data_IF_685040691701
#
_entry.id   IF_685040691701
#
_cell.length_a   1.000
_cell.length_b   1.000
_cell.length_c   1.000
_cell.angle_alpha   90.00
_cell.angle_beta   90.00
_cell.angle_gamma   90.00
#
_symmetry.space_group_name_H-M   'P 1'
#
loop_
_entity.id
_entity.type
_entity.pdbx_description
1 polymer ?
#
# COMPACT_ATOMS: atom_id res chain seq x y z
N UNK A 1 17.97 -4.09 -21.63
CA UNK A 1 17.37 -3.61 -20.55
C UNK A 1 18.17 -2.96 -19.79
N UNK A 2 18.95 -3.44 -19.30
CA UNK A 2 20.60 -2.61 -18.84
C UNK A 2 21.08 -1.19 -19.64
N UNK A 3 21.14 -1.53 -20.38
CA UNK A 3 21.92 -0.72 -22.00
C UNK A 3 23.67 -0.76 -21.86
N UNK A 4 24.20 -2.14 -21.09
CA UNK A 4 25.27 -2.47 -21.33
C UNK A 4 25.99 -3.13 -22.45
N UNK A 5 25.05 -3.18 -23.48
CA UNK A 5 25.23 -3.65 -24.63
C UNK A 5 25.20 -5.58 -24.99
N UNK A 6 25.10 -6.07 -23.94
CA UNK A 6 25.20 -7.53 -23.65
C UNK A 6 23.54 -7.91 -23.80
N UNK A 7 22.63 -8.66 -24.52
CA UNK A 7 21.61 -9.41 -24.56
C UNK A 7 21.03 -9.88 -22.90
N UNK A 8 20.09 -9.78 -22.72
CA UNK A 8 19.30 -10.24 -21.76
C UNK A 8 18.30 -11.41 -21.98
N UNK A 9 17.84 -12.78 -21.43
CA UNK A 9 17.29 -13.53 -21.94
C UNK A 9 15.98 -13.43 -20.87
N UNK A 10 15.17 -13.09 -21.10
CA UNK A 10 13.74 -13.05 -19.98
C UNK A 10 13.24 -14.69 -19.89
N UNK A 11 13.12 -14.96 -19.09
CA UNK A 11 12.36 -16.65 -19.11
C UNK A 11 11.43 -16.63 -18.24
N UNK A 12 10.15 -17.43 -18.41
CA UNK A 12 9.40 -17.30 -17.21
C UNK A 12 9.19 -18.99 -17.62
N UNK A 13 8.25 -19.53 -15.51
CA UNK A 13 7.86 -20.87 -15.54
C UNK A 13 6.69 -20.89 -14.63
N UNK A 14 5.84 -21.46 -15.28
CA UNK A 14 4.42 -21.46 -14.19
C UNK A 14 4.37 -22.57 -13.28
N UNK A 15 4.07 -22.36 -12.10
CA UNK A 15 4.22 -23.36 -11.13
C UNK A 15 2.16 -23.69 -10.82
N UNK A 16 1.84 -24.42 -10.86
CA UNK A 16 0.63 -24.42 -10.27
C UNK A 16 0.49 -25.19 -8.84
N UNK A 17 -0.27 -24.26 -8.17
CA UNK A 17 -0.41 -24.11 -6.66
C UNK A 17 -1.54 -24.66 -6.17
N UNK A 18 -1.63 -26.00 -5.41
CA UNK A 18 -3.23 -26.35 -5.09
C UNK A 18 -4.13 -26.57 -6.20
N UNK A 19 -5.49 -25.83 -6.03
CA UNK A 19 -6.27 -26.36 -7.42
C UNK A 19 -6.32 -26.14 -8.33
N UNK A 20 -6.58 -26.37 -9.20
CA UNK A 20 -6.57 -25.76 -11.27
C UNK A 20 -6.59 -24.28 -11.54
N UNK A 21 -7.53 -23.40 -10.20
CA UNK A 21 -7.90 -22.15 -10.23
C UNK A 21 -6.97 -21.10 -10.05
N UNK A 22 -5.48 -21.58 -9.53
CA UNK A 22 -4.25 -21.02 -9.09
C UNK A 22 -3.38 -21.13 -9.48
N UNK A 23 -2.38 -20.70 -10.45
CA UNK A 23 -0.79 -20.39 -11.09
C UNK A 23 -0.33 -19.41 -10.21
N UNK A 24 1.15 -19.70 -9.97
CA UNK A 24 1.95 -18.82 -10.23
C UNK A 24 3.08 -18.69 -11.04
N UNK A 25 2.94 -17.92 -11.82
CA UNK A 25 4.39 -17.50 -13.30
C UNK A 25 5.70 -16.54 -12.37
N UNK A 26 6.42 -17.35 -12.23
CA UNK A 26 8.24 -17.35 -12.06
C UNK A 26 9.00 -15.97 -13.36
N UNK A 27 9.47 -15.68 -13.36
CA UNK A 27 10.61 -14.36 -13.96
C UNK A 27 11.66 -14.41 -13.72
N UNK A 28 12.42 -14.76 -14.56
CA UNK A 28 14.22 -14.21 -14.28
C UNK A 28 14.33 -13.65 -15.76
N UNK A 29 15.70 -12.57 -15.57
CA UNK A 29 15.77 -11.85 -16.76
C UNK A 29 17.65 -12.31 -16.21
N UNK A 30 18.38 -12.89 -17.39
CA UNK A 30 19.72 -13.62 -17.72
C UNK A 30 20.25 -12.72 -18.29
N UNK A 31 21.46 -13.02 -17.69
CA UNK A 31 22.62 -12.06 -18.42
C UNK A 31 23.75 -12.76 -18.46
N UNK A 32 24.58 -12.86 -20.40
CA UNK A 32 26.12 -13.71 -20.07
C UNK A 32 26.90 -12.92 -19.58
N UNK A 33 28.11 -13.41 -18.53
CA UNK A 33 29.01 -12.83 -17.60
C UNK A 33 29.90 -13.32 -18.56
N UNK A 34 30.86 -14.03 -19.25
CA UNK A 34 31.49 -14.66 -20.05
C UNK A 34 31.77 -15.85 -19.78
N UNK A 35 31.00 -16.42 -18.37
CA UNK A 35 31.09 -18.19 -18.11
C UNK A 35 29.57 -18.65 -18.03
N UNK A 36 28.85 -17.94 -17.59
CA UNK A 36 27.23 -18.42 -17.22
C UNK A 36 26.49 -17.57 -17.12
N UNK A 37 25.30 -17.40 -17.45
CA UNK A 37 23.89 -16.82 -17.22
C UNK A 37 23.95 -16.71 -15.68
N UNK A 38 24.26 -15.55 -15.31
CA UNK A 38 23.95 -14.83 -14.07
C UNK A 38 22.28 -14.16 -14.02
N UNK A 39 21.64 -14.29 -13.12
CA UNK A 39 20.47 -13.99 -13.13
C UNK A 39 20.66 -12.45 -12.94
N UNK A 40 19.93 -11.71 -13.21
CA UNK A 40 19.90 -10.02 -13.06
C UNK A 40 18.75 -9.65 -11.75
N UNK A 41 18.26 -10.39 -11.49
CA UNK A 41 16.68 -10.41 -10.24
C UNK A 41 16.89 -10.79 -8.93
N UNK A 42 17.47 -9.81 -8.28
CA UNK A 42 17.89 -10.66 -7.13
C UNK A 42 16.93 -11.81 -6.46
N UNK A 43 17.07 -13.36 -6.01
CA UNK A 43 16.54 -14.30 -5.32
C UNK A 43 16.01 -13.88 -4.06
N UNK A 44 15.05 -14.07 -3.57
CA UNK A 44 14.36 -13.90 -2.50
C UNK A 44 15.11 -15.04 -1.12
N UNK A 45 14.70 -15.05 0.39
CA UNK A 45 15.51 -16.01 0.74
C UNK A 45 14.54 -17.36 0.83
N UNK A 46 13.29 -17.21 -0.09
CA UNK A 46 12.48 -18.62 -0.52
C UNK A 46 12.72 -18.87 -1.47
N UNK A 47 13.78 -18.36 -2.49
CA UNK A 47 14.40 -18.86 -3.73
C UNK A 47 13.17 -18.44 -4.83
N UNK A 48 12.63 -17.12 -4.65
CA UNK A 48 11.55 -16.62 -5.71
C UNK A 48 12.92 -15.54 -6.44
N UNK A 49 12.04 -14.96 -7.50
CA UNK A 49 12.36 -13.93 -8.17
C UNK A 49 10.94 -13.45 -8.49
N UNK A 50 11.01 -12.56 -9.00
CA UNK A 50 10.03 -11.91 -9.78
C UNK A 50 8.67 -13.02 -10.00
N UNK A 51 7.50 -12.47 -9.08
CA UNK A 51 6.23 -13.68 -9.70
C UNK A 51 4.95 -12.65 -10.21
N UNK A 52 4.24 -13.24 -11.26
CA UNK A 52 2.79 -12.81 -10.94
C UNK A 52 1.62 -13.93 -10.59
N UNK A 53 1.06 -14.02 -9.78
CA UNK A 53 0.05 -14.18 -9.12
C UNK A 53 -1.49 -14.68 -9.89
N UNK A 54 -1.99 -15.82 -11.15
CA UNK A 54 -2.79 -15.83 -11.67
C UNK A 54 -2.53 -14.73 -12.74
N UNK A 55 -1.15 -14.39 -13.06
CA UNK A 55 -1.32 -13.15 -14.03
C UNK A 55 -0.12 -13.21 -15.11
N UNK A 56 0.72 -12.14 -15.71
CA UNK A 56 1.11 -12.24 -16.58
C UNK A 56 2.23 -11.43 -16.72
N UNK A 57 3.32 -11.15 -17.66
CA UNK A 57 4.49 -10.80 -17.22
C UNK A 57 5.03 -10.25 -18.96
N UNK A 58 5.30 -8.63 -19.34
CA UNK A 58 5.66 -8.51 -20.90
C UNK A 58 6.75 -7.45 -20.53
N UNK A 59 7.65 -7.74 -21.12
CA UNK A 59 8.92 -6.77 -21.28
C UNK A 59 8.49 -5.76 -21.94
N UNK A 60 8.82 -4.17 -21.57
CA UNK A 60 8.01 -2.88 -22.50
C UNK A 60 9.01 -1.67 -21.69
N UNK A 61 9.21 -0.19 -22.32
CA UNK A 61 9.18 0.76 -21.78
C UNK A 61 8.26 1.48 -21.69
N UNK A 62 8.03 1.67 -20.31
CA UNK A 62 6.95 2.10 -19.58
C UNK A 62 6.67 3.71 -19.60
N UNK A 63 7.62 3.90 -18.64
CA UNK A 63 7.81 5.68 -18.48
C UNK A 63 8.56 6.06 -20.19
N UNK A 64 8.80 5.99 -21.51
CA UNK A 64 9.29 6.21 -22.21
C UNK A 64 10.73 6.83 -22.19
N UNK A 65 11.82 6.42 -21.36
CA UNK A 65 12.82 6.46 -20.82
C UNK A 65 14.11 5.69 -22.33
N UNK A 66 13.04 4.95 -22.46
CA UNK A 66 14.46 4.18 -23.61
C UNK A 66 14.64 2.73 -23.03
N UNK A 67 14.62 2.65 -21.75
CA UNK A 67 14.88 1.46 -20.98
C UNK A 67 14.10 0.20 -21.32
N UNK A 68 13.82 -0.71 -20.83
CA UNK A 68 12.95 -2.06 -21.25
C UNK A 68 12.74 -2.72 -19.38
N UNK A 69 11.67 -2.47 -19.03
CA UNK A 69 11.30 -2.66 -17.82
C UNK A 69 10.74 -4.52 -17.86
N UNK A 70 10.48 -5.13 -16.67
CA UNK A 70 9.46 -6.21 -16.54
C UNK A 70 7.92 -5.66 -15.76
N UNK A 71 7.31 -6.06 -16.78
CA UNK A 71 6.11 -5.36 -15.69
C UNK A 71 5.12 -6.68 -15.74
N UNK A 72 4.90 -6.81 -14.94
CA UNK A 72 3.50 -8.39 -13.96
C UNK A 72 2.76 -7.49 -13.80
N UNK A 73 1.64 -8.43 -14.53
CA UNK A 73 0.39 -8.21 -13.99
C UNK A 73 -0.37 -9.00 -13.19
N UNK A 74 -0.76 -8.61 -12.25
CA UNK A 74 -1.32 -9.79 -11.04
C UNK A 74 -2.33 -9.77 -10.62
N UNK A 75 -3.39 -10.88 -11.56
CA UNK A 75 -4.57 -10.74 -11.24
C UNK A 75 -4.97 -11.51 -9.80
N UNK A 76 -6.25 -11.12 -9.51
CA UNK A 76 -7.07 -11.35 -8.19
C UNK A 76 -7.61 -12.83 -8.50
N UNK A 77 -7.49 -13.52 -7.17
CA UNK A 77 -8.43 -14.74 -7.52
C UNK A 77 -9.26 -14.77 -6.25
N UNK A 78 -10.90 -13.97 -7.19
CA UNK A 78 -11.66 -13.82 -6.83
C UNK A 78 -12.41 -14.85 -5.40
N UNK A 79 -11.56 -16.12 -5.35
CA UNK A 79 -12.39 -17.17 -4.35
C UNK A 79 -11.68 -16.98 -2.91
N UNK A 80 -11.03 -16.27 -2.65
CA UNK A 80 -10.76 -16.36 -1.22
C UNK A 80 -10.62 -14.62 -0.59
N UNK A 81 -12.07 -14.74 0.45
CA UNK A 81 -12.80 -13.44 0.52
C UNK A 81 -11.90 -13.45 2.44
N UNK A 82 -11.25 -14.63 2.66
CA UNK A 82 -10.26 -14.37 3.72
C UNK A 82 -9.15 -13.86 3.78
N UNK A 83 -8.77 -13.38 2.77
CA UNK A 83 -7.74 -12.48 1.47
C UNK A 83 -8.01 -11.25 1.89
N UNK A 84 -9.44 -10.50 2.09
CA UNK A 84 -9.73 -9.64 1.86
C UNK A 84 -10.37 -8.40 1.45
N UNK A 85 -10.01 -7.48 0.90
CA UNK A 85 -10.86 -6.34 -0.80
C UNK A 85 -9.60 -6.98 -1.17
N UNK A 86 -9.21 -7.51 -2.27
CA UNK A 86 -8.60 -7.66 -3.36
C UNK A 86 -8.38 -7.20 -4.50
N UNK A 87 -7.39 -6.46 -4.99
CA UNK A 87 -7.46 -5.88 -6.70
C UNK A 87 -6.58 -6.31 -7.13
N UNK A 88 -6.34 -6.21 -8.74
CA UNK A 88 -6.08 -6.71 -9.18
C UNK A 88 -4.58 -5.82 -8.97
N UNK A 89 -2.88 -6.16 -9.56
CA UNK A 89 -2.00 -5.42 -9.18
C UNK A 89 -0.90 -5.13 -10.75
N UNK A 90 -0.37 -4.18 -11.34
CA UNK A 90 0.44 -4.11 -11.64
C UNK A 90 2.19 -3.71 -11.09
N UNK A 91 3.24 -4.87 -11.21
CA UNK A 91 4.34 -4.64 -10.62
C UNK A 91 5.16 -4.09 -11.72
N UNK A 92 6.44 -3.49 -11.57
CA UNK A 92 7.20 -2.59 -12.27
C UNK A 92 8.68 -3.02 -12.09
N UNK A 93 9.14 -3.92 -12.52
CA UNK A 93 11.06 -3.88 -12.52
C UNK A 93 11.93 -3.64 -13.27
N UNK A 94 12.49 -2.46 -12.52
CA UNK A 94 13.33 -1.63 -13.23
C UNK A 94 14.84 -1.81 -12.66
N UNK A 95 15.70 -1.42 -13.36
CA UNK A 95 16.95 -1.91 -13.50
C UNK A 95 17.59 -0.33 -12.77
N UNK A 96 18.09 -1.12 -11.26
CA UNK A 96 18.79 0.09 -10.69
C UNK A 96 20.21 0.81 -10.64
N UNK A 97 21.03 -0.45 -11.73
CA UNK A 97 22.56 0.16 -11.57
C UNK A 97 22.95 -1.01 -11.51
N UNK A 98 22.51 -2.05 -10.55
CA UNK A 98 23.12 -3.63 -10.41
C UNK A 98 22.39 -4.40 -10.42
N UNK A 99 20.77 -4.15 -10.23
CA UNK A 99 20.02 -5.44 -10.35
C UNK A 99 18.61 -4.87 -10.70
N UNK A 100 17.84 -5.96 -11.92
CA UNK A 100 16.42 -5.71 -11.00
C UNK A 100 15.75 -5.79 -9.91
N UNK A 101 14.69 -4.73 -9.93
CA UNK A 101 14.38 -4.52 -8.28
C UNK A 101 12.78 -4.15 -8.57
N UNK A 102 11.98 -3.96 -7.91
CA UNK A 102 10.79 -3.66 -7.50
C UNK A 102 10.41 -2.85 -7.09
N UNK A 103 10.50 -1.47 -8.75
CA UNK A 103 10.42 -0.30 -8.81
C UNK A 103 9.21 0.35 -8.01
N UNK A 104 8.30 -0.14 -8.33
CA UNK A 104 6.57 0.31 -8.59
C UNK A 104 5.60 -0.72 -8.67
N UNK A 105 4.66 -0.46 -8.11
CA UNK A 105 3.28 -1.22 -8.22
C UNK A 105 1.99 -0.35 -7.76
N UNK A 106 1.33 -0.43 -9.19
CA UNK A 106 -0.42 -0.48 -9.20
C UNK A 106 -1.23 -0.46 -8.83
N UNK A 107 -2.25 -0.36 -8.23
CA UNK A 107 -3.47 -1.22 -8.01
C UNK A 107 -4.62 -0.79 -9.23
N UNK A 108 -5.89 -1.75 -9.48
CA UNK A 108 -6.69 -0.80 -10.35
C UNK A 108 -7.28 -0.11 -9.26
N UNK A 109 -8.63 0.36 -10.33
CA UNK A 109 -9.36 1.74 -9.42
C UNK A 109 -9.60 0.94 -7.97
N UNK A 110 -9.83 2.20 -6.94
CA UNK A 110 -10.54 1.63 -5.41
C UNK A 110 -11.86 1.73 -5.70
N UNK A 111 -12.26 0.25 -4.58
CA UNK A 111 -13.57 -0.03 -4.61
C UNK A 111 -14.43 0.49 -3.52
N UNK A 112 -13.60 0.04 -2.15
CA UNK A 112 -13.66 0.30 -1.26
C UNK A 112 -12.82 1.72 -0.87
N UNK A 113 -13.39 2.24 0.34
CA UNK A 113 -12.14 3.15 0.99
C UNK A 113 -11.20 2.59 1.57
N UNK A 114 -11.01 1.48 2.29
CA UNK A 114 -10.07 1.15 2.52
C UNK A 114 -8.38 0.92 1.30
N UNK A 115 -9.06 0.44 -0.17
CA UNK A 115 -8.04 1.07 -1.07
C UNK A 115 -7.87 1.95 -1.36
N UNK A 116 -8.69 3.24 -1.24
CA UNK A 116 -8.08 4.89 -1.30
C UNK A 116 -6.70 5.11 -0.14
N UNK A 117 -7.03 4.32 1.09
CA UNK A 117 -6.32 4.73 1.46
C UNK A 117 -4.86 4.20 1.42
N UNK A 118 -4.72 2.65 0.85
CA UNK A 118 -3.55 1.69 0.65
C UNK A 118 -2.94 2.20 -0.68
N UNK A 119 -3.67 3.00 -1.43
CA UNK A 119 -2.91 3.72 -2.74
C UNK A 119 -2.45 5.16 -2.25
N UNK A 120 -3.10 5.92 -1.58
CA UNK A 120 -2.37 6.94 -0.76
C UNK A 120 -0.97 6.52 0.17
N UNK A 121 -1.02 5.91 0.45
CA UNK A 121 0.31 5.06 1.45
C UNK A 121 1.36 4.80 0.40
N UNK A 122 0.83 3.87 -0.34
CA UNK A 122 1.82 3.58 -1.59
C UNK A 122 2.70 4.50 -2.05
N UNK A 123 1.54 5.93 -2.56
CA UNK A 123 2.10 7.12 -3.38
C UNK A 123 2.99 7.86 -2.38
N UNK A 124 2.74 7.88 -0.93
CA UNK A 124 3.36 8.84 0.22
C UNK A 124 4.85 8.07 0.38
N UNK A 125 4.99 6.66 0.05
CA UNK A 125 6.23 5.84 -0.03
C UNK A 125 7.12 6.10 -0.92
N UNK A 126 6.35 6.11 -2.05
CA UNK A 126 7.12 6.39 -3.32
C UNK A 126 7.37 7.97 -3.21
N UNK A 127 6.93 9.01 -2.87
CA UNK A 127 7.36 10.53 -2.95
C UNK A 127 6.28 11.01 -3.85
N UNK A 128 5.12 10.50 -3.96
CA UNK A 128 4.38 10.92 -5.11
C UNK A 128 3.61 11.65 -4.52
N UNK A 129 3.93 12.76 -3.78
CA UNK A 129 2.63 13.61 -2.62
C UNK A 129 1.48 14.00 -3.15
N UNK A 130 1.70 14.76 -4.49
CA UNK A 130 0.27 15.27 -4.92
C UNK A 130 -1.09 14.30 -5.14
N UNK A 131 -0.41 12.94 -6.02
CA UNK A 131 -1.02 11.80 -6.05
C UNK A 131 -1.77 11.03 -4.47
N UNK A 132 -0.58 10.56 -3.97
CA UNK A 132 -0.79 10.61 -2.31
C UNK A 132 -1.87 11.65 -1.65
N UNK A 133 -2.41 12.82 -2.31
CA UNK A 133 -3.33 13.47 -1.27
C UNK A 133 -4.61 13.54 -2.21
N UNK A 134 -4.24 13.20 -3.44
CA UNK A 134 -5.34 13.12 -4.34
C UNK A 134 -6.28 11.56 -3.62
N UNK A 135 -5.56 10.49 -3.02
CA UNK A 135 -6.64 9.04 -2.83
C UNK A 135 -6.40 9.81 -1.48
N UNK A 136 -6.01 10.38 -0.69
CA UNK A 136 -6.84 10.45 0.90
C UNK A 136 -7.96 11.51 0.52
N UNK A 137 -7.85 12.63 -0.34
CA UNK A 137 -8.86 13.45 -0.55
C UNK A 137 -10.11 11.96 -1.21
N UNK A 138 -9.55 11.45 -1.92
CA UNK A 138 -10.99 10.68 -2.31
C UNK A 138 -10.94 9.46 -1.91
N UNK A 139 -10.43 9.09 -0.19
CA UNK A 139 -11.36 8.48 0.70
C UNK A 139 -11.58 9.21 1.42
N UNK A 140 -11.28 10.08 1.91
CA UNK A 140 -12.22 11.14 2.84
C UNK A 140 -13.70 11.69 2.14
N UNK A 141 -13.43 12.10 0.38
CA UNK A 141 -15.00 12.88 0.52
C UNK A 141 -15.74 11.97 -0.83
N UNK A 142 -15.24 11.27 -1.30
CA UNK A 142 -15.84 10.08 -2.36
C UNK A 142 -17.02 9.69 -1.67
N UNK A 143 -18.22 9.71 -1.75
CA UNK A 143 -19.18 9.03 -1.34
C UNK A 143 -19.34 7.26 -2.15
N UNK A 144 -18.87 7.36 -3.28
CA UNK A 144 -19.23 6.23 -4.11
C UNK A 144 -18.17 4.93 -3.25
N UNK A 145 -17.17 5.48 -2.75
CA UNK A 145 -16.52 4.39 -2.02
C UNK A 145 -17.31 3.79 -0.96
N UNK A 146 -17.34 2.46 -1.14
CA UNK A 146 -17.83 1.62 -0.06
C UNK A 146 -17.05 1.19 0.88
N UNK A 147 -17.44 0.98 1.94
CA UNK A 147 -17.36 0.18 3.69
C UNK A 147 -16.95 -0.96 3.33
N UNK A 148 -15.68 -1.63 3.63
CA UNK A 148 -15.52 -3.48 3.05
C UNK A 148 -15.97 -3.77 3.92
N UNK A 149 -16.04 -3.71 5.93
CA UNK A 149 -16.97 -4.42 6.43
C UNK A 149 -18.65 -4.64 6.62
N UNK A 150 -18.92 -3.26 6.16
CA UNK A 150 -20.66 -3.11 5.71
C UNK A 150 -20.89 -3.95 4.28
N UNK A 151 -19.54 -3.94 3.80
CA UNK A 151 -20.01 -4.89 2.26
C UNK A 151 -19.85 -6.37 2.42
N UNK A 152 -19.45 -7.09 3.64
CA UNK A 152 -18.77 -8.15 3.83
C UNK A 152 -19.52 -8.80 4.00
N UNK A 153 -20.57 -9.47 3.44
CA UNK A 153 -21.88 -10.30 3.27
C UNK A 153 -21.39 -11.48 3.07
N UNK A 154 -20.88 -12.44 3.42
CA UNK A 154 -20.77 -13.28 3.06
C UNK A 154 -21.74 -14.73 3.65
N UNK A 155 -22.70 -15.51 2.57
CA UNK A 155 -23.74 -16.75 3.34
C UNK A 155 -22.72 -17.39 3.78
N UNK A 156 -23.23 -17.88 4.97
CA UNK A 156 -21.92 -18.62 6.04
C UNK A 156 -22.14 -20.05 5.72
N UNK A 157 -22.57 -20.16 4.11
CA UNK A 157 -22.08 -21.38 3.45
C UNK A 157 -20.95 -21.72 2.88
N UNK A 158 -20.67 -20.93 2.23
CA UNK A 158 -19.24 -20.89 1.53
C UNK A 158 -17.95 -21.46 2.02
N UNK A 159 -17.95 -21.51 3.50
CA UNK A 159 -16.66 -21.82 3.63
C UNK A 159 -16.75 -22.15 5.18
N UNK A 160 -17.31 -23.49 5.11
CA UNK A 160 -17.60 -24.44 6.33
C UNK A 160 -17.92 -24.01 7.85
N UNK A 161 -18.93 -22.74 7.84
CA UNK A 161 -19.26 -22.30 9.27
C UNK A 161 -18.27 -21.41 9.82
N UNK A 162 -17.00 -20.82 9.50
CA UNK A 162 -16.48 -19.79 10.36
C UNK A 162 -17.31 -19.05 10.00
N UNK A 163 -17.30 -18.28 11.75
CA UNK A 163 -18.24 -17.13 11.78
C UNK A 163 -17.50 -15.70 10.90
N UNK A 164 -18.97 -15.25 10.17
CA UNK A 164 -18.79 -14.33 8.94
C UNK A 164 -17.97 -12.66 10.73
N UNK A 165 -17.04 -12.02 10.06
CA UNK A 165 -17.16 -11.02 11.21
C UNK A 165 -17.96 -10.06 10.79
N UNK A 166 -18.67 -9.59 12.28
CA UNK A 166 -19.68 -8.76 11.98
C UNK A 166 -19.47 -7.25 11.58
N UNK A 167 -19.96 -6.38 10.87
CA UNK A 167 -19.35 -5.38 10.19
C UNK A 167 -19.16 -4.34 11.27
N UNK A 168 -18.30 -3.24 10.78
CA UNK A 168 -17.84 -2.45 11.90
C UNK A 168 -18.25 -1.56 11.05
N UNK A 169 -18.99 -0.75 11.93
CA UNK A 169 -19.77 0.81 12.02
C UNK A 169 -18.88 1.67 11.98
N UNK A 170 -18.15 1.89 13.00
CA UNK A 170 -16.94 2.94 12.77
C UNK A 170 -15.61 2.67 11.71
N UNK A 171 -15.82 2.03 10.83
CA UNK A 171 -15.31 1.88 9.73
C UNK A 171 -14.86 3.57 9.24
N UNK A 172 -15.51 3.57 8.33
CA UNK A 172 -16.12 4.69 7.54
C UNK A 172 -15.45 6.11 8.71
N UNK A 173 -15.36 6.18 9.84
CA UNK A 173 -15.20 7.42 10.69
C UNK A 173 -13.43 6.82 11.08
N UNK A 174 -13.14 5.88 11.16
CA UNK A 174 -11.61 5.67 11.23
C UNK A 174 -10.94 6.12 10.04
N UNK A 175 -11.17 5.42 9.10
CA UNK A 175 -11.01 5.68 7.44
C UNK A 175 -10.91 6.96 7.47
N UNK A 176 -11.71 7.67 7.42
CA UNK A 176 -12.13 8.98 7.07
C UNK A 176 -10.83 9.83 7.63
N UNK A 177 -11.04 9.21 9.15
CA UNK A 177 -10.28 10.27 10.48
C UNK A 177 -8.94 10.05 10.25
N UNK A 178 -8.00 8.95 9.41
CA UNK A 178 -6.65 8.30 8.97
C UNK A 178 -6.45 9.29 7.78
N UNK A 179 -7.49 9.35 6.97
CA UNK A 179 -7.28 10.22 5.48
C UNK A 179 -6.61 11.46 5.66
N UNK A 180 -7.95 12.29 6.75
CA UNK A 180 -7.55 13.55 6.86
C UNK A 180 -6.35 14.10 7.71
N UNK A 181 -5.69 12.90 8.38
CA UNK A 181 -4.46 13.06 9.17
C UNK A 181 -3.49 12.95 8.22
N UNK A 182 -3.58 11.86 6.90
CA UNK A 182 -2.15 11.52 6.06
C UNK A 182 -2.46 13.31 5.47
N UNK A 183 -3.77 13.66 4.92
CA UNK A 183 -3.74 15.23 4.43
C UNK A 183 -2.96 16.10 5.19
N UNK A 184 -2.95 16.46 6.44
CA UNK A 184 -2.16 17.06 7.38
C UNK A 184 -0.99 16.83 7.19
N UNK A 185 -0.53 16.08 7.35
CA UNK A 185 0.82 15.18 7.02
C UNK A 185 1.31 15.78 5.70
N UNK A 186 0.78 15.62 4.46
CA UNK A 186 1.29 15.96 3.35
C UNK A 186 1.27 17.62 2.59
N UNK A 187 0.50 17.98 3.53
CA UNK A 187 0.44 19.81 3.71
C UNK A 187 1.71 20.00 4.42
N UNK A 188 2.07 19.23 5.29
CA UNK A 188 2.98 19.72 6.41
C UNK A 188 4.47 19.72 5.17
N UNK A 189 4.61 18.13 4.74
CA UNK A 189 5.76 17.84 4.12
C UNK A 189 6.61 18.88 2.92
N UNK A 190 5.24 19.42 2.46
CA UNK A 190 4.96 20.70 0.79
C UNK A 190 5.56 21.89 1.67
N UNK A 191 5.26 22.14 2.93
CA UNK A 191 5.12 23.61 3.19
C UNK A 191 4.34 24.51 2.97
N UNK A 192 3.28 23.81 2.97
CA UNK A 192 1.49 24.58 2.90
C UNK A 192 1.30 24.69 3.95
N UNK A 193 1.65 25.36 5.42
CA UNK A 193 1.56 25.35 6.49
C UNK A 193 0.02 25.61 6.67
N UNK A 194 -0.60 26.70 6.03
CA UNK A 194 -1.87 27.41 6.20
C UNK A 194 -3.03 26.24 5.90
N UNK A 195 -2.33 25.23 4.72
CA UNK A 195 -3.41 24.38 4.41
C UNK A 195 -3.61 23.19 5.54
N UNK A 196 -1.96 22.77 5.82
CA UNK A 196 -2.42 21.90 6.86
C UNK A 196 -2.74 22.45 8.37
N UNK A 197 -2.81 23.43 8.70
CA UNK A 197 -3.65 24.45 9.83
C UNK A 197 -5.23 24.07 9.47
N UNK A 198 -5.51 24.31 8.65
CA UNK A 198 -6.63 24.07 8.35
C UNK A 198 -7.43 22.60 8.14
N UNK A 199 -6.45 21.70 7.99
CA UNK A 199 -6.96 20.49 7.78
C UNK A 199 -6.99 19.67 9.28
N UNK A 200 -5.75 19.72 9.82
CA UNK A 200 -5.88 19.76 11.50
C UNK A 200 -6.79 20.50 12.39
N UNK A 201 -7.17 21.24 11.97
CA UNK A 201 -8.60 22.14 12.90
C UNK A 201 -9.81 21.22 12.82
N UNK A 202 -10.15 21.07 11.15
CA UNK A 202 -10.82 20.14 10.73
C UNK A 202 -11.36 18.96 11.49
N UNK A 203 -9.56 18.38 11.48
CA UNK A 203 -9.91 16.87 11.86
C UNK A 203 -10.32 16.73 13.18
N UNK A 204 -9.75 17.83 14.44
CA UNK A 204 -9.51 17.46 15.83
C UNK A 204 -11.40 18.26 15.96
N UNK A 205 -11.95 19.09 15.06
CA UNK A 205 -13.80 19.29 15.19
C UNK A 205 -14.35 18.38 14.67
N UNK A 206 -14.38 17.19 14.46
CA UNK A 206 -14.93 16.28 13.57
C UNK A 206 -14.76 15.00 14.22
N UNK A 207 -13.96 14.92 15.33
CA UNK A 207 -13.09 13.44 16.08
C UNK A 207 -12.69 13.57 17.09
N UNK A 208 -13.74 14.27 17.99
CA UNK A 208 -13.43 14.60 19.67
C UNK A 208 -12.90 13.63 20.34
N UNK A 209 -12.52 13.41 21.30
CA UNK A 209 -11.95 12.52 22.31
C UNK A 209 -13.71 11.95 22.72
N UNK A 210 -13.47 10.33 22.50
CA UNK A 210 -15.01 9.50 22.62
C UNK A 210 -15.53 9.40 21.80
N UNK A 211 -15.24 9.46 20.93
CA UNK A 211 -15.82 9.25 18.95
C UNK A 211 -14.83 8.18 18.74
N UNK A 212 -15.28 7.08 18.01
CA UNK A 212 -14.33 5.76 17.39
C UNK A 212 -13.05 6.16 16.51
N UNK A 213 -13.31 7.11 16.27
CA UNK A 213 -11.89 7.26 15.63
C UNK A 213 -10.99 8.45 16.29
N UNK A 214 -11.34 8.70 17.54
CA UNK A 214 -10.67 10.33 18.18
C UNK A 214 -8.64 9.56 18.17
N UNK A 215 -8.87 8.41 17.87
CA UNK A 215 -7.01 7.93 17.99
C UNK A 215 -6.63 8.30 16.85
N UNK A 216 -7.20 8.76 15.81
CA UNK A 216 -6.75 9.02 14.48
C UNK A 216 -6.33 10.52 14.98
N UNK A 217 -7.33 11.38 15.65
CA UNK A 217 -7.30 12.47 16.06
C UNK A 217 -6.30 12.82 16.93
N UNK A 218 -6.00 12.21 18.00
CA UNK A 218 -4.76 11.98 18.86
C UNK A 218 -3.28 12.29 17.99
N UNK A 219 -3.53 10.96 16.70
CA UNK A 219 -2.07 11.30 16.29
C UNK A 219 -1.84 11.90 15.26
N UNK A 220 -3.02 13.05 15.31
CA UNK A 220 -2.55 13.90 14.32
C UNK A 220 -2.22 15.07 15.22
N UNK A 221 -2.54 15.06 16.64
CA UNK A 221 -2.12 16.48 17.65
C UNK A 221 -0.71 16.28 17.90
N UNK A 222 -0.60 14.60 18.18
CA UNK A 222 1.26 14.46 18.43
C UNK A 222 2.20 15.10 17.11
N UNK A 223 1.71 14.92 15.80
CA UNK A 223 2.41 15.29 14.96
C UNK A 223 2.36 17.02 14.67
N UNK A 224 0.91 17.33 15.11
CA UNK A 224 0.94 19.13 15.13
C UNK A 224 1.89 19.97 15.93
N UNK A 225 1.53 19.29 17.10
CA UNK A 225 2.46 19.96 18.08
C UNK A 225 4.05 20.00 18.25
N UNK A 226 4.49 18.45 17.77
CA UNK A 226 5.86 18.80 17.02
C UNK A 226 6.35 19.71 15.98
N UNK A 227 6.08 19.40 15.02
CA UNK A 227 6.14 20.22 13.77
C UNK A 227 5.59 21.43 13.96
N UNK A 228 4.87 22.67 15.15
CA UNK A 228 4.48 23.35 15.06
C UNK A 228 5.95 24.21 15.90
N UNK A 229 6.24 23.22 16.77
CA UNK A 229 7.63 23.66 18.32
C UNK A 229 8.26 23.72 17.38
N UNK A 230 8.86 22.50 16.80
CA UNK A 230 10.77 22.24 16.07
C UNK A 230 10.77 22.64 14.88
N UNK A 231 9.81 22.57 13.91
CA UNK A 231 9.34 23.14 12.63
C UNK A 231 10.24 21.96 12.07
N UNK A 232 10.35 20.81 12.51
CA UNK A 232 10.98 19.45 12.20
C UNK A 232 10.33 17.85 11.74
N UNK A 233 9.90 18.09 10.59
CA UNK A 233 9.40 16.75 9.79
C UNK A 233 9.83 15.46 10.92
N UNK A 234 11.21 15.21 10.72
CA UNK A 234 11.59 13.87 11.42
C UNK A 234 11.11 13.68 12.74
N UNK A 235 11.41 14.94 13.37
CA UNK A 235 10.80 14.78 14.78
C UNK A 235 9.25 14.15 15.45
N UNK A 236 8.44 15.21 14.14
CA UNK A 236 7.05 15.36 14.35
C UNK A 236 6.93 13.78 14.00
N UNK A 237 7.32 12.97 12.63
CA UNK A 237 7.51 12.26 12.32
C UNK A 237 7.84 10.85 14.01
N UNK A 238 8.64 11.23 14.19
CA UNK A 238 9.08 10.07 15.11
C UNK A 238 8.17 10.26 16.15
N UNK A 239 7.31 11.52 16.74
CA UNK A 239 6.60 11.53 17.73
C UNK A 239 5.34 10.97 17.58
N UNK A 240 4.80 10.85 16.13
CA UNK A 240 3.71 9.93 16.08
C UNK A 240 4.25 8.37 15.79
N UNK A 241 4.96 8.26 15.20
CA UNK A 241 5.35 6.51 15.45
C UNK A 241 5.38 6.10 16.81
N UNK A 242 5.89 6.66 17.89
CA UNK A 242 6.33 6.49 19.62
C UNK A 242 4.64 6.42 19.52
N UNK A 243 3.66 7.48 19.56
CA UNK A 243 2.20 7.04 19.36
C UNK A 243 1.52 6.20 18.86
N UNK A 244 1.90 5.62 17.54
CA UNK A 244 1.55 4.17 17.21
C UNK A 244 1.80 3.11 17.90
N UNK A 245 3.07 3.44 18.27
CA UNK A 245 4.19 1.67 19.28
C UNK A 245 2.77 1.94 20.40
N UNK A 246 2.48 3.17 20.85
CA UNK A 246 1.95 2.84 22.12
C UNK A 246 0.76 2.74 21.74
N UNK A 247 -0.01 2.87 21.00
CA UNK A 247 -1.84 2.51 21.08
C UNK A 247 -1.77 1.78 19.83
N UNK A 248 -1.14 0.39 19.44
CA UNK A 248 -1.39 -0.27 18.45
C UNK A 248 -2.76 -0.62 18.12
N UNK A 249 -3.58 -0.86 18.94
CA UNK A 249 -4.75 -1.83 18.64
C UNK A 249 -5.90 -0.43 18.04
N UNK A 250 -5.31 0.77 18.59
CA UNK A 250 -6.37 1.69 17.76
C UNK A 250 -5.97 2.39 16.79
N UNK A 251 -4.57 2.32 16.79
CA UNK A 251 -4.04 2.74 15.74
C UNK A 251 -3.47 1.94 14.10
N UNK A 252 -2.96 1.32 14.53
CA UNK A 252 -2.18 -0.22 13.71
C UNK A 252 -2.98 -1.34 13.05
N UNK A 253 -3.84 -1.37 14.23
CA UNK A 253 -4.67 -2.89 13.86
C UNK A 253 -5.49 -2.19 12.60
N UNK A 254 -6.71 -1.27 13.25
CA UNK A 254 -7.74 -1.33 12.15
C UNK A 254 -7.44 -0.46 10.84
N UNK A 255 -6.06 -0.82 10.26
CA UNK A 255 -5.62 -0.71 8.98
C UNK A 255 -5.07 -1.49 8.33
N UNK A 256 -4.58 -2.68 9.11
CA UNK A 256 -3.98 -3.96 8.24
C UNK A 256 -5.10 -4.96 8.47
N UNK A 257 -4.48 -6.46 8.72
CA UNK A 257 -4.62 -7.70 7.91
C UNK A 257 -6.32 -8.11 8.84
N UNK A 258 -6.14 -7.45 10.43
CA UNK A 258 -7.14 -8.14 11.27
C UNK A 258 -8.39 -7.33 10.91
N UNK A 259 -8.51 -6.40 10.25
CA UNK A 259 -9.28 -5.99 9.60
C UNK A 259 -9.91 -6.14 8.44
N UNK A 260 -9.05 -6.31 7.31
CA UNK A 260 -9.14 -6.47 6.24
C UNK A 260 -8.79 -8.04 5.62
N UNK A 261 -8.30 -8.75 6.07
CA UNK A 261 -7.52 -10.58 5.61
C UNK A 261 -6.49 -10.56 5.91
N UNK A 262 -6.12 -11.61 5.98
CA UNK A 262 -4.65 -12.15 5.87
C UNK A 262 -3.37 -11.89 5.01
N UNK A 263 -4.26 -11.65 3.73
CA UNK A 263 -3.71 -11.24 2.77
C UNK A 263 -3.47 -10.08 2.55
N UNK A 264 -3.73 -9.09 3.52
CA UNK A 264 -3.32 -7.66 3.48
C UNK A 264 -2.42 -7.14 4.16
N UNK A 265 -1.39 -6.10 4.14
CA UNK A 265 0.13 -5.49 4.70
C UNK A 265 -0.85 -5.32 6.46
N UNK A 266 0.62 -5.45 7.21
CA UNK A 266 1.08 -5.68 8.70
C UNK A 266 1.38 -3.89 8.70
N UNK A 267 0.30 -3.28 9.45
CA UNK A 267 1.59 -1.68 9.69
C UNK A 267 1.89 -1.81 10.18
N UNK A 268 3.25 -0.90 10.74
CA UNK A 268 4.24 -0.82 11.51
C UNK A 268 4.19 0.68 12.02
N UNK A 269 5.06 1.29 12.87
CA UNK A 269 4.42 2.61 13.34
C UNK A 269 5.13 3.57 13.05
N UNK A 270 6.28 3.16 12.10
CA UNK A 270 6.89 4.15 10.87
C UNK A 270 6.23 4.18 9.69
N UNK A 271 4.85 3.51 9.79
CA UNK A 271 4.23 3.51 8.48
C UNK A 271 3.11 4.72 8.39
N UNK A 272 2.68 4.96 9.96
CA UNK A 272 2.18 6.34 10.24
C UNK A 272 2.53 7.55 9.23
N UNK A 273 3.97 7.58 9.53
CA UNK A 273 4.87 9.08 8.84
C UNK A 273 6.04 8.34 7.79
N UNK A 274 5.61 7.97 7.05
CA UNK A 274 6.50 7.63 5.74
C UNK A 274 6.96 8.30 5.08
N UNK A 275 8.07 9.26 5.66
CA UNK A 275 8.37 10.46 5.08
C UNK A 275 10.04 10.00 5.33
N UNK A 276 10.89 10.08 4.48
CA UNK A 276 12.25 10.13 4.27
C UNK A 276 12.92 11.02 4.10
N UNK A 277 13.59 11.62 4.71
CA UNK A 277 14.74 12.35 5.09
C UNK A 277 15.70 12.85 4.53
#
# INVERSE_FOLDING_TARGET
MNRDGIPEIVVSAISIIGTRSYFERQFRILEWNGEVFADLIPIDENGFAARAESGDGEVRDRDGDGRLELILSNSVAEAYPDLGPQRARTDSWEWDGEAFTLARWEYTRPVFRIHAIWDGDDATRFGEYDRALAFYQDAVFNEQLQDWSLGRLWPDSAYGGAPTPEPDPAERDRLNAYGRYRIVLLHAVEGRRAEAQVAYDALQERYPGGSPAAAYAALAYEFWEEYTSSGDLAQACAKTAEFARTNPSDVLIPLGRQFYGEGQRQYQPEDVCPISG
#
